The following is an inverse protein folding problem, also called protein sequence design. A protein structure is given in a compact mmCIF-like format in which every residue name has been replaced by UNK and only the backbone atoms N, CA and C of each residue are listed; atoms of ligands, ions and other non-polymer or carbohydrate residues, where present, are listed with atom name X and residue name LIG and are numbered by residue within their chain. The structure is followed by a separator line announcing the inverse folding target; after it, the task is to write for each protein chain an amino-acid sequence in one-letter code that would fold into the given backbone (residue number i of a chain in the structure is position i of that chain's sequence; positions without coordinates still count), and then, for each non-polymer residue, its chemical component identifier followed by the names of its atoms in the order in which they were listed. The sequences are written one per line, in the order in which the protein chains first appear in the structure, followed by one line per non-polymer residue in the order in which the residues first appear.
data_IF_866396968231
#
_entry.id   IF_866396968231
#
_cell.length_a   1.000
_cell.length_b   1.000
_cell.length_c   1.000
_cell.angle_alpha   90.00
_cell.angle_beta   90.00
_cell.angle_gamma   90.00
#
_symmetry.space_group_name_H-M   'P 1'
#
loop_
_entity.id
_entity.type
_entity.pdbx_description
1 polymer ?
#
# COMPACT_ATOMS: atom_id res chain seq x y z
N UNK A 1 -20.87 -14.72 -4.64
CA UNK A 1 -19.87 -16.32 -4.17
C UNK A 1 -18.76 -16.22 -4.02
N UNK A 2 -17.86 -15.21 -4.41
CA UNK A 2 -16.47 -15.01 -4.54
C UNK A 2 -15.90 -14.91 -2.96
N UNK A 3 -16.77 -14.17 -2.64
CA UNK A 3 -16.70 -13.35 -1.23
C UNK A 3 -16.91 -14.57 0.37
N UNK A 4 -17.27 -15.81 -0.21
CA UNK A 4 -17.62 -16.89 0.74
C UNK A 4 -16.78 -17.83 0.47
N UNK A 5 -15.80 -17.79 -0.64
CA UNK A 5 -14.82 -18.78 -1.17
C UNK A 5 -13.45 -18.20 -0.38
N UNK A 6 -13.27 -17.25 -0.35
CA UNK A 6 -12.11 -16.32 0.12
C UNK A 6 -11.87 -16.45 1.19
N UNK A 7 -13.61 -16.67 2.10
CA UNK A 7 -13.26 -16.77 3.39
C UNK A 7 -12.69 -17.81 3.94
N UNK A 8 -12.79 -19.24 3.62
CA UNK A 8 -12.65 -20.14 3.76
C UNK A 8 -10.91 -20.76 3.41
N UNK A 9 -10.64 -19.80 2.32
CA UNK A 9 -8.96 -19.71 1.54
C UNK A 9 -7.97 -19.02 2.39
N UNK A 10 -7.16 -19.59 3.57
CA UNK A 10 -6.08 -18.55 3.95
C UNK A 10 -4.80 -18.25 2.82
N UNK A 11 -4.72 -17.00 2.28
CA UNK A 11 -3.39 -16.86 1.33
C UNK A 11 -2.13 -16.59 2.27
N UNK A 12 -1.47 -17.19 0.96
CA UNK A 12 0.19 -16.93 1.94
C UNK A 12 0.45 -15.85 1.91
N UNK A 13 0.29 -15.06 0.47
CA UNK A 13 1.03 -13.60 0.02
C UNK A 13 -0.05 -13.22 -0.56
N UNK A 14 -0.42 -11.67 -0.62
CA UNK A 14 -1.51 -11.39 -0.90
C UNK A 14 -0.37 -9.96 -1.50
N UNK A 15 -1.28 -9.30 -2.47
CA UNK A 15 -0.58 -7.63 -2.99
C UNK A 15 -1.88 -7.35 -3.17
N UNK A 16 -1.76 -5.75 -2.23
CA UNK A 16 -2.63 -4.86 -2.86
C UNK A 16 -1.90 -3.64 -3.57
N UNK A 17 -2.69 -3.33 -5.09
CA UNK A 17 -1.67 -2.46 -5.84
C UNK A 17 -3.54 -1.77 -6.23
N UNK A 18 -3.83 -0.86 -5.04
CA UNK A 18 -5.35 -0.23 -5.40
C UNK A 18 -4.89 0.67 -6.13
N UNK A 19 -6.46 1.42 -6.61
CA UNK A 19 -7.00 2.55 -6.79
C UNK A 19 -6.49 3.62 -6.23
N UNK A 20 -5.13 4.41 -6.76
CA UNK A 20 -4.70 5.69 -6.19
C UNK A 20 -4.58 6.93 -7.20
N UNK A 21 -3.72 8.03 -6.44
CA UNK A 21 -3.96 9.30 -7.25
C UNK A 21 -3.41 9.59 -8.41
N UNK A 22 -2.56 8.38 -8.51
CA UNK A 22 -1.41 8.18 -9.73
C UNK A 22 -0.45 9.41 -10.00
N UNK A 23 -0.60 9.89 -8.65
CA UNK A 23 0.59 11.59 -8.54
C UNK A 23 2.12 11.27 -8.65
N UNK A 24 2.70 9.93 -9.03
CA UNK A 24 3.54 9.35 -9.15
C UNK A 24 4.05 9.24 -10.82
N UNK A 25 2.81 9.07 -11.33
CA UNK A 25 2.49 8.85 -13.26
C UNK A 25 2.39 9.78 -13.80
N UNK A 26 2.77 10.78 -12.94
CA UNK A 26 2.01 12.00 -14.10
C UNK A 26 2.88 12.41 -14.99
N UNK A 27 4.00 11.75 -15.66
CA UNK A 27 4.83 11.72 -16.90
C UNK A 27 3.99 10.85 -17.77
N UNK A 28 3.34 9.57 -17.66
CA UNK A 28 2.13 8.98 -18.58
C UNK A 28 1.18 9.40 -18.33
N UNK A 29 0.82 10.63 -17.23
CA UNK A 29 -1.16 10.42 -17.21
C UNK A 29 -1.04 12.14 -16.68
N UNK A 30 -0.93 13.16 -17.46
CA UNK A 30 -0.42 14.43 -17.02
C UNK A 30 -2.01 14.91 -16.25
N UNK A 31 -3.04 14.49 -17.04
CA UNK A 31 -4.42 14.93 -16.67
C UNK A 31 -4.26 15.00 -15.02
N UNK A 32 -3.82 13.81 -14.73
CA UNK A 32 -4.35 13.10 -13.22
C UNK A 32 -3.96 14.62 -11.95
N UNK A 33 -3.28 15.68 -12.61
CA UNK A 33 -3.05 17.12 -11.37
C UNK A 33 -4.15 17.64 -11.26
N UNK A 34 -5.12 17.41 -12.48
CA UNK A 34 -6.23 18.51 -12.50
C UNK A 34 -7.58 17.61 -11.62
N UNK A 35 -7.39 16.49 -11.76
CA UNK A 35 -8.37 15.49 -10.87
C UNK A 35 -8.86 14.99 -9.22
N UNK A 36 -7.22 15.88 -9.27
CA UNK A 36 -7.14 15.38 -7.76
C UNK A 36 -7.71 17.03 -6.80
N UNK A 37 -8.27 16.29 -6.20
CA UNK A 37 -9.32 16.95 -4.95
C UNK A 37 -9.06 16.76 -3.63
N UNK A 38 -9.22 17.11 -2.95
CA UNK A 38 -9.29 16.74 -1.12
C UNK A 38 -10.41 16.03 -1.00
N UNK A 39 -11.66 15.88 -1.30
CA UNK A 39 -12.78 15.40 -1.21
C UNK A 39 -12.58 13.84 -2.27
N UNK A 40 -11.55 13.78 -3.22
CA UNK A 40 -11.11 12.48 -4.10
C UNK A 40 -10.30 11.79 -3.28
N UNK A 41 -9.45 12.50 -2.66
CA UNK A 41 -7.83 12.10 -1.84
C UNK A 41 -8.32 11.14 -0.50
N UNK A 42 -9.51 12.12 0.09
CA UNK A 42 -10.32 11.03 1.42
C UNK A 42 -11.05 9.89 0.88
N UNK A 43 -11.42 9.84 -0.44
CA UNK A 43 -12.32 9.14 -0.78
C UNK A 43 -11.49 7.85 -1.11
N UNK A 44 -10.48 7.76 -1.74
CA UNK A 44 -9.10 6.61 -2.56
C UNK A 44 -8.80 6.33 -1.15
N UNK A 45 -8.22 7.57 -0.03
CA UNK A 45 -7.85 7.03 1.35
C UNK A 45 -8.71 6.20 1.98
N UNK A 46 -9.66 6.08 1.85
CA UNK A 46 -10.80 5.29 2.41
C UNK A 46 -11.23 4.16 1.87
N UNK A 47 -11.13 4.08 0.74
CA UNK A 47 -11.07 2.33 -0.28
C UNK A 47 -9.83 2.04 -0.34
N UNK A 48 -8.56 2.73 0.15
CA UNK A 48 -6.98 2.10 0.49
C UNK A 48 -7.38 1.06 1.41
N UNK A 49 -7.85 1.93 2.59
CA UNK A 49 -8.04 1.05 3.80
C UNK A 49 -8.94 0.01 3.96
N UNK A 50 -9.67 0.18 3.13
CA UNK A 50 -10.87 -1.02 3.01
C UNK A 50 -10.40 -2.14 2.54
N UNK A 51 -9.50 -1.81 1.21
CA UNK A 51 -8.74 -3.02 0.65
C UNK A 51 -7.98 -3.91 1.95
N UNK A 52 -6.80 -2.89 2.90
CA UNK A 52 -6.22 -3.55 3.99
C UNK A 52 -7.04 -4.25 4.55
N UNK A 53 -8.08 -3.73 4.89
CA UNK A 53 -8.80 -4.57 6.30
C UNK A 53 -9.12 -5.67 5.46
N UNK A 54 -9.72 -6.07 3.98
CA UNK A 54 -9.84 -7.33 3.42
C UNK A 54 -9.00 -8.19 3.51
N UNK A 55 -7.82 -7.89 2.69
CA UNK A 55 -6.56 -8.49 2.76
C UNK A 55 -6.29 -9.04 4.15
N UNK A 56 -6.39 -8.37 5.20
CA UNK A 56 -6.00 -8.91 6.53
C UNK A 56 -7.24 -10.50 6.56
N UNK A 57 -8.19 -10.01 6.49
CA UNK A 57 -9.10 -11.14 6.60
C UNK A 57 -8.64 -12.82 6.01
N UNK A 58 -8.43 -12.38 4.68
CA UNK A 58 -7.62 -13.12 3.63
C UNK A 58 -6.25 -13.68 4.40
N UNK A 59 -5.46 -13.27 4.61
CA UNK A 59 -4.36 -13.40 5.24
C UNK A 59 -4.00 -14.46 6.44
N UNK A 60 -3.42 -15.18 6.35
CA UNK A 60 -2.86 -16.65 7.84
C UNK A 60 -1.45 -15.77 8.30
N UNK A 61 -1.22 -16.36 9.79
CA UNK A 61 -0.10 -15.77 10.36
C UNK A 61 1.54 -16.79 9.42
N UNK A 62 1.72 -15.86 9.57
CA UNK A 62 3.05 -16.20 8.95
C UNK A 62 2.96 -15.97 7.19
N UNK A 63 1.61 -15.08 6.81
CA UNK A 63 1.50 -14.47 5.25
C UNK A 63 1.93 -13.33 5.17
N UNK A 64 2.35 -13.13 4.11
CA UNK A 64 3.39 -11.32 3.69
C UNK A 64 1.60 -11.20 2.93
N UNK A 65 1.64 -9.71 3.20
CA UNK A 65 0.95 -8.53 2.07
C UNK A 65 1.90 -7.83 1.83
N UNK A 66 1.93 -7.61 0.64
CA UNK A 66 2.64 -6.20 -0.34
C UNK A 66 2.00 -5.23 -0.44
N UNK A 67 2.31 -3.90 -0.06
CA UNK A 67 1.00 -2.54 -0.48
C UNK A 67 2.04 -1.83 -1.22
N UNK A 68 1.35 -1.75 -2.05
CA UNK A 68 1.60 -0.57 -3.47
C UNK A 68 1.15 0.64 -4.16
N UNK A 69 1.59 1.69 -4.47
CA UNK A 69 1.08 2.80 -5.13
C UNK A 69 1.93 2.89 -6.07
N UNK A 70 0.95 3.65 -7.44
CA UNK A 70 1.56 4.98 -7.96
C UNK A 70 1.62 6.57 -7.58
N UNK A 71 1.38 6.64 -6.30
CA UNK A 71 1.35 7.95 -5.90
C UNK A 71 2.52 8.41 -4.86
N UNK A 72 2.78 9.14 -5.12
CA UNK A 72 3.56 10.07 -4.22
C UNK A 72 3.21 10.80 -3.10
N UNK A 73 1.97 10.71 -2.73
CA UNK A 73 1.78 11.22 -1.24
C UNK A 73 1.66 10.27 -0.31
N UNK A 74 2.02 10.88 1.13
CA UNK A 74 2.53 10.45 2.61
C UNK A 74 0.92 10.04 2.62
N UNK A 75 -0.05 10.65 2.17
CA UNK A 75 -1.77 9.96 2.90
C UNK A 75 -1.91 8.62 2.97
N UNK A 76 -2.00 8.49 1.19
CA UNK A 76 -2.18 7.42 0.65
C UNK A 76 -1.09 6.08 0.94
N UNK A 77 -0.12 6.97 1.61
CA UNK A 77 1.23 5.82 1.86
C UNK A 77 1.13 5.19 2.63
N UNK A 78 2.13 6.07 3.46
CA UNK A 78 2.88 6.01 5.07
C UNK A 78 1.85 5.77 5.69
N UNK A 79 0.64 7.04 5.82
CA UNK A 79 -0.34 7.06 6.80
C UNK A 79 -0.99 6.33 6.77
N UNK A 80 -1.61 5.46 5.88
CA UNK A 80 -2.46 4.28 5.59
C UNK A 80 -1.89 3.18 5.94
N UNK A 81 0.03 2.99 5.98
CA UNK A 81 0.51 1.58 6.51
C UNK A 81 0.37 2.20 8.07
N UNK A 82 0.95 3.00 8.54
CA UNK A 82 0.51 3.53 10.05
C UNK A 82 -0.47 3.12 10.85
N UNK A 83 -1.69 3.53 9.58
CA UNK A 83 -3.06 3.20 10.01
C UNK A 83 -3.62 1.83 10.21
N UNK A 84 -2.74 1.23 9.54
CA UNK A 84 -3.19 -0.54 9.17
C UNK A 84 -2.41 -0.94 10.52
N UNK A 85 -0.78 -0.80 11.02
CA UNK A 85 -0.25 -1.58 11.78
C UNK A 85 -0.29 -0.56 13.32
N UNK A 86 -1.10 0.13 13.36
CA UNK A 86 -1.99 0.86 14.63
C UNK A 86 -3.47 0.09 15.26
N UNK A 87 -3.98 -0.62 13.73
CA UNK A 87 -5.12 -1.19 14.09
C UNK A 87 -4.86 -2.47 14.43
N UNK A 88 -3.86 -3.41 13.78
CA UNK A 88 -3.43 -5.10 13.26
C UNK A 88 -2.43 -4.83 14.10
N UNK A 89 -1.93 -5.03 15.35
CA UNK A 89 -0.45 -4.69 16.41
C UNK A 89 0.31 -6.31 15.70
N UNK A 90 -0.29 -7.61 15.34
CA UNK A 90 -0.04 -8.32 14.42
C UNK A 90 0.67 -8.54 13.32
N UNK A 91 0.81 -7.42 13.09
CA UNK A 91 2.05 -7.09 11.90
C UNK A 91 3.55 -6.79 12.48
N UNK A 92 4.37 -7.08 11.23
CA UNK A 92 5.84 -6.27 11.47
C UNK A 92 5.62 -5.45 10.11
N UNK A 93 6.66 -4.52 9.96
CA UNK A 93 7.75 -4.24 8.55
C UNK A 93 8.39 -5.06 8.05
N UNK A 94 8.48 -5.48 6.92
CA UNK A 94 9.59 -6.19 6.33
C UNK A 94 10.57 -5.59 6.16
N UNK A 95 12.04 -4.84 6.43
CA UNK A 95 12.62 -3.99 5.55
C UNK A 95 12.85 -4.72 4.02
N UNK A 96 12.48 -3.40 3.39
CA UNK A 96 12.62 -3.99 1.26
C UNK A 96 14.37 -3.17 1.51
N UNK A 97 14.80 -3.77 0.93
CA UNK A 97 16.43 -3.31 0.55
C UNK A 97 16.80 -2.58 -0.73
N UNK A 98 15.68 -2.51 -1.41
CA UNK A 98 16.32 -2.59 -3.11
C UNK A 98 15.26 -2.76 -3.75
N UNK A 99 15.36 -2.60 -5.28
CA UNK A 99 16.40 -1.38 -5.99
C UNK A 99 16.02 0.01 -6.05
N UNK A 100 14.57 0.59 -5.13
CA UNK A 100 15.20 1.67 -4.77
C UNK A 100 15.04 1.94 -3.46
N UNK A 101 15.04 3.53 -3.20
CA UNK A 101 15.60 4.19 -1.62
C UNK A 101 14.55 3.69 -0.56
N UNK A 102 14.81 3.92 0.41
CA UNK A 102 14.09 3.52 1.49
C UNK A 102 12.83 4.89 2.29
N UNK A 103 11.82 4.81 2.52
CA UNK A 103 11.33 5.78 2.85
C UNK A 103 11.71 6.49 3.83
N UNK A 104 12.07 7.93 3.96
CA UNK A 104 11.90 8.70 5.23
C UNK A 104 10.97 9.16 6.13
N UNK A 105 10.07 8.88 5.45
CA UNK A 105 8.55 9.03 6.41
C UNK A 105 8.06 7.15 7.44
N UNK A 106 8.96 6.53 6.68
CA UNK A 106 8.33 5.12 7.45
C UNK A 106 9.48 3.99 7.10
N UNK A 107 10.54 4.32 7.89
CA UNK A 107 11.78 3.01 7.74
C UNK A 107 11.13 1.67 7.67
N UNK A 108 12.03 0.88 7.15
CA UNK A 108 11.94 -0.22 6.42
C UNK A 108 10.32 -0.32 5.17
N UNK A 109 10.00 0.58 4.93
CA UNK A 109 9.56 0.64 3.07
C UNK A 109 10.23 1.44 1.98
N UNK A 110 9.51 1.64 1.56
CA UNK A 110 10.38 1.60 -0.07
C UNK A 110 9.62 2.50 -1.00
N UNK A 111 10.32 3.70 -1.61
CA UNK A 111 9.79 4.73 -2.67
C UNK A 111 11.16 4.71 -3.96
N UNK A 112 9.78 4.54 -4.80
CA UNK A 112 10.68 5.10 -6.57
C UNK A 112 10.30 6.66 -6.50
N UNK A 113 11.32 7.00 -6.61
CA UNK A 113 11.36 8.60 -7.23
C UNK A 113 11.61 9.03 -8.90
N UNK A 114 10.59 9.56 -9.86
CA UNK A 114 11.00 9.59 -11.17
C UNK A 114 12.57 10.26 -11.44
N UNK A 115 12.80 11.52 -10.52
CA UNK A 115 13.98 12.74 -11.05
C UNK A 115 15.02 11.54 -10.51
N UNK A 116 15.11 10.56 -9.63
CA UNK A 116 16.56 9.61 -9.01
C UNK A 116 16.50 8.34 -9.68
N UNK A 117 15.23 8.09 -9.98
CA UNK A 117 15.56 6.18 -10.55
C UNK A 117 15.04 5.94 -12.03
N UNK A 118 14.61 7.43 -12.80
CA UNK A 118 14.44 7.41 -14.27
C UNK A 118 12.87 6.07 -14.59
N UNK A 119 12.11 5.71 -13.25
CA UNK A 119 10.58 5.76 -13.21
C UNK A 119 9.47 6.35 -12.88
N UNK A 120 8.36 5.68 -12.95
CA UNK A 120 7.22 6.28 -12.32
C UNK A 120 7.66 6.41 -10.82
N UNK A 121 6.70 7.26 -9.97
CA UNK A 121 6.97 7.41 -8.66
C UNK A 121 6.27 6.27 -7.74
N UNK A 122 6.50 5.37 -6.91
CA UNK A 122 5.77 4.36 -6.77
C UNK A 122 6.20 4.61 -5.33
N UNK A 123 5.13 3.63 -4.48
CA UNK A 123 5.30 2.93 -3.41
C UNK A 123 5.23 1.62 -2.84
N UNK A 124 6.21 1.38 -1.93
CA UNK A 124 6.44 -0.41 -1.30
C UNK A 124 6.44 -0.65 -0.15
N UNK A 125 5.54 -1.25 0.45
CA UNK A 125 5.58 -1.69 1.80
C UNK A 125 4.82 -3.10 1.99
N UNK A 126 6.43 -3.61 2.74
CA UNK A 126 6.23 -5.29 2.81
C UNK A 126 5.66 -5.49 4.07
N UNK A 127 4.82 -6.33 4.51
CA UNK A 127 4.21 -6.74 5.97
C UNK A 127 4.00 -7.60 6.48
N UNK A 128 4.42 -8.49 7.31
CA UNK A 128 3.97 -10.15 7.82
C UNK A 128 3.08 -10.06 8.83
N UNK A 129 1.88 -10.57 8.37
CA UNK A 129 1.15 -11.37 10.17
C UNK A 129 2.27 -12.28 10.75
N UNK A 130 2.50 -12.00 11.80
CA UNK A 130 3.35 -12.52 12.88
C UNK A 130 2.59 -13.24 13.96
N UNK A 131 1.46 -12.52 14.27
CA UNK A 131 0.50 -13.73 14.90
C UNK A 131 -1.09 -12.95 14.83
N UNK A 132 -1.97 -14.06 15.81
CA UNK A 132 -3.52 -13.42 15.36
C UNK A 132 -3.99 -12.08 16.17
N UNK A 133 -4.10 -11.55 15.15
CA UNK A 133 -5.21 -10.30 15.37
C UNK A 133 -6.40 -10.19 14.39
#
# INVERSE_FOLDING_TARGET
YASKLLARIKAHKVLIDPPCTSTGALAKHPDARWRLTEEKLKEIIDLQRALLEEAHKLLRVGGRLLYTTCSILIEENEDNIKWFLKRHPCYQIIPLKGPYEESPWLPGTMRAWPHKHNTTGFYYALLEKVDEC
#
